data_IF_079324086194
#
_entry.id   IF_079324086194
#
_cell.length_a   1.000
_cell.length_b   1.000
_cell.length_c   1.000
_cell.angle_alpha   90.00
_cell.angle_beta   90.00
_cell.angle_gamma   90.00
#
_symmetry.space_group_name_H-M   'P 1'
#
loop_
_entity.id
_entity.type
_entity.pdbx_description
1 polymer ?
#
# COMPACT_ATOMS: atom_id res chain seq x y z
N UNK A 1 7.77 -18.89 -4.76
CA UNK A 1 7.97 -18.42 -3.29
C UNK A 1 6.80 -19.35 -2.52
N UNK A 2 7.35 -19.45 -1.02
CA UNK A 2 7.02 -20.72 -0.37
C UNK A 2 5.21 -20.46 0.31
N UNK A 3 4.79 -20.57 0.25
CA UNK A 3 3.34 -20.24 0.67
C UNK A 3 3.11 -20.15 2.22
N UNK A 4 4.15 -20.63 3.20
CA UNK A 4 4.48 -20.09 4.54
C UNK A 4 4.80 -18.97 4.48
N UNK A 5 5.31 -18.37 3.09
CA UNK A 5 6.28 -16.78 3.84
C UNK A 5 5.36 -16.15 3.68
N UNK A 6 4.39 -16.14 2.41
CA UNK A 6 3.30 -15.33 2.04
C UNK A 6 2.44 -15.43 3.55
N UNK A 7 1.58 -16.26 3.96
CA UNK A 7 0.59 -16.38 4.86
C UNK A 7 1.64 -15.26 6.48
N UNK A 8 2.92 -15.99 6.44
CA UNK A 8 3.60 -14.89 7.59
C UNK A 8 3.54 -13.25 7.07
N UNK A 9 3.78 -12.93 6.26
CA UNK A 9 4.03 -11.99 6.10
C UNK A 9 2.43 -11.37 5.64
N UNK A 10 1.28 -11.92 5.80
CA UNK A 10 0.31 -11.30 6.00
C UNK A 10 -0.04 -11.60 7.47
N UNK A 11 0.22 -12.38 7.65
CA UNK A 11 0.20 -12.14 9.20
C UNK A 11 0.30 -11.15 9.84
N UNK A 12 2.10 -10.48 9.54
CA UNK A 12 2.37 -9.21 10.23
C UNK A 12 1.48 -8.13 9.83
N UNK A 13 1.51 -7.78 8.34
CA UNK A 13 0.63 -6.58 7.55
C UNK A 13 -0.89 -6.78 8.54
N UNK A 14 -1.25 -7.99 8.71
CA UNK A 14 -2.44 -8.10 9.72
C UNK A 14 -2.42 -6.90 11.20
N UNK A 15 -1.56 -7.75 11.64
CA UNK A 15 -0.96 -7.06 13.14
C UNK A 15 -1.27 -5.34 13.39
N UNK A 16 -0.41 -4.70 12.28
CA UNK A 16 0.25 -3.63 11.93
C UNK A 16 -1.17 -2.46 11.86
N UNK A 17 -1.79 -3.30 11.19
CA UNK A 17 -3.14 -2.57 10.40
C UNK A 17 -4.02 -2.98 11.62
N UNK A 18 -4.34 -3.85 12.31
CA UNK A 18 -5.00 -4.20 13.41
C UNK A 18 -5.02 -3.16 14.38
N UNK A 19 -3.56 -3.24 14.67
CA UNK A 19 -2.76 -2.21 15.76
C UNK A 19 -2.92 -0.24 15.46
N UNK A 20 -2.61 -0.25 14.37
CA UNK A 20 -3.11 0.99 13.39
C UNK A 20 -4.78 1.94 13.79
N UNK A 21 -5.89 1.01 13.70
CA UNK A 21 -7.35 0.99 14.10
C UNK A 21 -7.20 1.61 15.78
N UNK A 22 -6.69 0.91 16.54
CA UNK A 22 -6.74 1.34 17.94
C UNK A 22 -5.71 2.63 18.44
N UNK A 23 -4.67 3.35 18.01
CA UNK A 23 -3.50 3.94 18.04
C UNK A 23 -2.98 4.27 17.03
N UNK A 24 -2.51 5.76 16.87
CA UNK A 24 -1.39 6.24 16.06
C UNK A 24 -0.07 5.63 15.95
N UNK A 25 0.18 5.45 14.43
CA UNK A 25 1.61 4.78 13.99
C UNK A 25 2.93 5.30 14.90
N UNK A 26 2.80 6.36 15.19
CA UNK A 26 3.67 7.30 16.05
C UNK A 26 3.68 6.31 17.58
N UNK A 27 2.98 6.16 18.11
CA UNK A 27 2.71 5.71 19.38
C UNK A 27 2.63 4.03 19.64
N UNK A 28 2.64 3.00 18.54
CA UNK A 28 2.56 2.14 18.73
C UNK A 28 4.01 1.18 18.38
N UNK A 29 4.27 -0.31 19.44
CA UNK A 29 5.81 -0.63 19.75
C UNK A 29 5.42 -1.76 18.55
N UNK A 30 6.92 -2.44 18.38
CA UNK A 30 6.87 -3.79 17.87
C UNK A 30 5.99 -4.51 17.95
N UNK A 31 5.72 -4.50 19.63
CA UNK A 31 5.58 -5.33 20.62
C UNK A 31 4.10 -5.37 20.09
N UNK A 32 3.46 -4.05 19.97
CA UNK A 32 1.89 -4.18 20.06
C UNK A 32 1.43 -4.82 18.93
N UNK A 33 2.50 -4.90 17.64
CA UNK A 33 2.34 -5.39 15.80
C UNK A 33 2.25 -6.52 16.52
N UNK A 34 3.26 -7.43 16.92
CA UNK A 34 3.83 -8.77 17.36
C UNK A 34 2.56 -9.24 18.05
N UNK A 35 1.67 -8.60 19.19
CA UNK A 35 0.99 -9.45 19.79
C UNK A 35 -0.33 -9.58 19.00
N UNK A 36 -0.77 -8.77 17.96
CA UNK A 36 -1.92 -8.39 16.85
C UNK A 36 -1.32 -9.40 16.19
N UNK A 37 -0.20 -9.74 15.44
CA UNK A 37 0.08 -10.61 14.31
C UNK A 37 0.26 -11.49 14.02
N UNK A 38 -0.16 -12.93 15.56
CA UNK A 38 -0.25 -14.11 15.43
C UNK A 38 1.19 -15.00 15.07
N UNK A 39 1.97 -13.97 15.41
CA UNK A 39 3.69 -14.69 14.94
C UNK A 39 4.45 -14.43 16.48
N UNK A 40 5.58 -15.13 16.32
CA UNK A 40 6.41 -15.34 17.35
C UNK A 40 7.49 -13.95 17.10
N UNK A 41 8.23 -13.03 18.31
CA UNK A 41 8.56 -11.96 17.95
C UNK A 41 10.47 -12.71 17.08
N UNK A 42 10.78 -13.56 17.06
CA UNK A 42 11.89 -13.65 16.64
C UNK A 42 11.27 -14.11 14.60
N UNK A 43 10.11 -14.64 14.60
CA UNK A 43 9.04 -14.86 13.41
C UNK A 43 9.27 -13.07 12.74
N UNK A 44 8.79 -11.64 13.74
CA UNK A 44 8.84 -10.63 12.79
C UNK A 44 10.21 -10.04 12.43
N UNK A 45 11.15 -10.31 13.38
CA UNK A 45 12.38 -9.41 13.30
C UNK A 45 13.33 -10.71 12.69
N UNK A 46 12.82 -11.68 11.46
CA UNK A 46 13.31 -12.07 10.31
C UNK A 46 13.01 -11.45 9.30
N UNK A 47 11.92 -10.87 9.34
CA UNK A 47 11.30 -10.21 8.52
C UNK A 47 11.59 -8.82 8.25
N UNK A 48 11.40 -8.28 9.18
CA UNK A 48 11.76 -6.88 9.47
C UNK A 48 12.19 -6.43 10.71
N UNK A 49 13.01 -5.27 10.17
CA UNK A 49 13.97 -4.47 11.29
C UNK A 49 13.49 -4.11 12.71
N UNK A 50 12.56 -3.38 12.54
CA UNK A 50 11.23 -3.10 13.16
C UNK A 50 9.73 -2.12 12.62
N UNK A 51 9.09 -1.79 13.33
CA UNK A 51 8.07 -0.60 12.95
C UNK A 51 8.00 -0.21 11.59
N UNK A 52 9.19 0.58 11.29
CA UNK A 52 8.94 1.65 10.30
C UNK A 52 9.60 0.63 9.06
N UNK A 53 10.66 0.29 9.46
CA UNK A 53 10.99 -1.12 8.39
C UNK A 53 9.67 -2.09 7.62
N UNK A 54 8.59 -2.64 8.30
CA UNK A 54 7.60 -2.97 7.87
C UNK A 54 6.32 -1.77 7.16
N UNK A 55 6.33 -0.74 8.06
CA UNK A 55 5.29 0.30 7.36
C UNK A 55 5.71 0.99 5.95
N UNK A 56 7.16 0.71 5.89
CA UNK A 56 7.50 1.17 4.83
C UNK A 56 7.32 0.19 3.66
N UNK A 57 7.64 -0.80 3.93
CA UNK A 57 7.47 -2.19 2.84
C UNK A 57 5.89 -2.34 2.53
N UNK A 58 4.87 -1.73 3.57
CA UNK A 58 3.88 -1.84 3.42
C UNK A 58 3.22 -0.94 2.30
N UNK A 59 3.82 0.43 2.52
CA UNK A 59 3.52 1.55 1.45
C UNK A 59 4.02 1.23 0.39
N UNK A 60 5.51 0.45 0.09
CA UNK A 60 5.64 0.60 -1.09
C UNK A 60 5.33 -0.36 -1.86
N UNK A 61 5.06 -1.48 -1.47
CA UNK A 61 3.96 -2.81 -1.99
C UNK A 61 2.89 -1.92 -2.73
N UNK A 62 1.93 -1.35 -2.04
CA UNK A 62 0.68 -0.63 -2.58
C UNK A 62 1.08 0.72 -3.21
N UNK A 63 2.24 0.96 -3.32
CA UNK A 63 2.87 2.37 -4.49
C UNK A 63 3.45 1.53 -5.55
N UNK A 64 3.82 0.58 -5.28
CA UNK A 64 4.01 -0.54 -6.92
C UNK A 64 2.89 -0.72 -7.42
N UNK A 65 1.99 -1.40 -6.72
CA UNK A 65 0.69 -2.42 -7.10
C UNK A 65 0.05 -0.78 -8.02
N UNK A 66 0.21 0.38 -7.09
CA UNK A 66 -1.00 1.95 -7.38
C UNK A 66 -0.10 1.64 -9.25
N UNK A 67 0.90 1.54 -9.28
CA UNK A 67 2.13 2.33 -10.53
C UNK A 67 1.89 1.30 -11.74
N UNK A 68 1.69 -0.12 -11.40
CA UNK A 68 1.42 -1.33 -11.82
C UNK A 68 0.02 -0.95 -12.64
N UNK A 69 -0.98 -0.87 -11.93
CA UNK A 69 -2.59 -0.45 -12.40
C UNK A 69 -2.64 0.47 -13.32
N UNK A 70 -1.72 1.86 -12.57
CA UNK A 70 -1.42 3.20 -13.95
C UNK A 70 -1.32 2.89 -15.11
N UNK A 71 0.12 1.92 -15.22
CA UNK A 71 0.71 1.50 -16.48
C UNK A 71 -0.51 0.87 -17.50
N UNK A 72 -1.05 0.16 -16.54
CA UNK A 72 -2.20 -0.88 -17.62
C UNK A 72 -3.36 0.32 -18.26
N UNK A 73 -3.41 1.05 -17.36
CA UNK A 73 -4.64 2.00 -17.74
C UNK A 73 -4.23 3.10 -18.76
N UNK A 74 -3.31 3.18 -18.86
CA UNK A 74 -2.34 4.04 -19.64
C UNK A 74 -2.18 3.48 -21.01
N UNK A 75 -1.64 2.28 -20.86
CA UNK A 75 -1.57 1.46 -22.08
C UNK A 75 -2.99 0.91 -22.70
N UNK A 76 -3.93 0.85 -22.08
CA UNK A 76 -5.41 0.65 -22.89
C UNK A 76 -5.66 2.18 -23.71
N UNK A 77 -5.29 3.19 -22.84
CA UNK A 77 -5.72 4.66 -23.29
C UNK A 77 -4.77 4.84 -24.65
N UNK A 78 -3.28 4.10 -24.44
CA UNK A 78 -2.65 4.41 -26.19
C UNK A 78 -3.35 3.41 -27.40
N UNK A 79 -3.89 2.55 -26.55
CA UNK A 79 -4.18 1.52 -27.38
C UNK A 79 -5.46 1.85 -28.27
N UNK A 80 -6.46 2.98 -27.48
CA UNK A 80 -7.46 3.41 -28.37
C UNK A 80 -8.09 4.59 -28.98
N UNK A 81 -6.65 4.86 -29.39
CA UNK A 81 -6.94 6.26 -30.24
C UNK A 81 -7.78 7.50 -30.00
N UNK A 82 -9.30 7.35 -29.82
CA UNK A 82 -10.37 7.94 -29.89
C UNK A 82 -10.45 8.25 -28.26
N UNK A 83 -10.33 9.56 -28.32
CA UNK A 83 -10.17 10.01 -27.00
C UNK A 83 -11.87 10.91 -25.84
N UNK A 84 -11.85 10.69 -25.06
CA UNK A 84 -12.45 10.85 -23.75
C UNK A 84 -12.09 10.21 -22.19
N UNK A 85 -11.13 11.11 -21.69
CA UNK A 85 -10.76 10.72 -20.39
C UNK A 85 -12.11 10.56 -19.59
N UNK A 86 -12.83 9.09 -19.37
CA UNK A 86 -14.00 8.94 -18.67
C UNK A 86 -13.76 8.21 -17.66
N UNK A 87 -14.67 7.48 -16.56
CA UNK A 87 -14.22 6.49 -15.73
C UNK A 87 -13.72 5.29 -16.32
N UNK A 88 -14.26 4.89 -17.16
CA UNK A 88 -13.28 3.45 -17.83
C UNK A 88 -12.02 3.68 -17.96
N UNK A 89 -11.26 4.97 -18.23
CA UNK A 89 -9.46 5.14 -18.20
C UNK A 89 -8.69 4.86 -17.44
N UNK A 90 -9.61 4.79 -16.20
CA UNK A 90 -8.61 4.39 -14.79
C UNK A 90 -9.34 3.28 -14.17
N UNK A 91 -10.32 2.36 -14.63
CA UNK A 91 -10.90 1.19 -14.44
C UNK A 91 -10.18 -0.11 -13.22
N UNK A 92 -8.64 -0.09 -13.46
CA UNK A 92 -7.94 -1.28 -13.14
C UNK A 92 -7.18 -0.30 -11.79
N UNK A 93 -6.75 0.74 -11.68
CA UNK A 93 -6.21 1.61 -10.89
C UNK A 93 -7.60 1.75 -9.76
N UNK A 94 -8.60 2.11 -10.57
CA UNK A 94 -9.92 2.28 -9.53
C UNK A 94 -10.22 1.12 -8.46
N UNK A 95 -10.51 0.20 -9.49
CA UNK A 95 -10.73 -0.70 -9.22
C UNK A 95 -9.69 -1.63 -7.77
N UNK A 96 -8.59 -1.38 -7.90
CA UNK A 96 -7.69 -1.60 -6.78
C UNK A 96 -7.27 -1.05 -5.95
N UNK A 97 -7.60 0.22 -5.77
CA UNK A 97 -7.87 1.52 -4.69
C UNK A 97 -9.64 0.94 -3.92
N UNK A 98 -10.21 0.32 -4.56
CA UNK A 98 -11.54 -0.34 -3.94
C UNK A 98 -11.37 -1.40 -3.62
N UNK A 99 -10.39 -2.13 -3.69
CA UNK A 99 -9.91 -3.45 -3.10
C UNK A 99 -9.19 -3.13 -1.80
N UNK A 100 -8.47 -2.14 -1.98
CA UNK A 100 -7.37 -1.90 -1.15
C UNK A 100 -8.17 -0.66 -0.14
N UNK A 101 -9.30 -0.24 0.17
CA UNK A 101 -10.08 0.84 0.26
C UNK A 101 -9.99 0.51 1.87
N UNK A 102 -9.61 -0.11 2.39
CA UNK A 102 -9.54 -0.25 3.83
C UNK A 102 -7.95 -0.23 4.62
N UNK A 103 -7.08 -0.75 3.71
CA UNK A 103 -5.84 -0.09 3.86
C UNK A 103 -5.48 0.95 3.84
N UNK A 104 -5.61 1.69 2.58
CA UNK A 104 -5.20 3.03 1.87
C UNK A 104 -5.41 4.24 2.79
N UNK A 105 -7.01 4.16 3.33
CA UNK A 105 -8.06 4.73 4.25
C UNK A 105 -7.11 5.03 5.83
N UNK A 106 -6.97 3.78 6.09
CA UNK A 106 -6.12 3.68 7.89
C UNK A 106 -4.69 4.58 7.57
N UNK A 107 -3.81 4.23 5.73
CA UNK A 107 -2.60 4.89 6.27
C UNK A 107 -2.78 6.35 5.99
N UNK A 108 -3.75 6.80 5.73
CA UNK A 108 -4.28 8.38 5.06
C UNK A 108 -4.59 8.76 6.34
N UNK A 109 -5.44 7.95 7.45
CA UNK A 109 -5.91 9.03 8.33
C UNK A 109 -5.33 9.27 9.26
N UNK A 110 -5.76 9.81 10.56
CA UNK A 110 -4.67 10.68 11.83
C UNK A 110 -3.90 9.46 12.14
N UNK A 111 -4.30 7.89 12.09
CA UNK A 111 -3.46 7.15 12.84
C UNK A 111 -2.51 6.41 11.73
N UNK A 112 -2.32 6.63 10.57
CA UNK A 112 -1.59 6.53 9.67
C UNK A 112 0.22 7.47 9.73
N UNK A 113 0.59 7.68 8.70
CA UNK A 113 1.87 8.21 8.66
C UNK A 113 2.00 9.19 7.61
N UNK A 114 2.53 10.53 7.35
CA UNK A 114 2.63 11.54 6.45
C UNK A 114 3.52 10.97 5.15
N UNK A 115 4.15 10.11 5.28
CA UNK A 115 5.24 9.49 4.36
C UNK A 115 3.93 8.31 3.20
N UNK A 116 2.84 8.27 3.54
CA UNK A 116 1.89 7.33 2.53
C UNK A 116 1.68 8.72 1.24
N UNK A 117 1.12 9.85 2.31
CA UNK A 117 0.16 10.57 1.63
C UNK A 117 1.50 11.12 0.55
N UNK A 118 2.63 11.46 0.84
CA UNK A 118 3.46 12.37 0.00
C UNK A 118 4.15 10.97 -1.05
N UNK A 119 4.06 9.55 -0.80
CA UNK A 119 4.39 8.56 -1.93
C UNK A 119 3.54 9.19 -3.17
N UNK A 120 1.55 9.13 -2.66
CA UNK A 120 1.07 9.11 -3.51
C UNK A 120 1.18 10.32 -4.50
N UNK A 121 1.33 11.50 -3.69
CA UNK A 121 1.54 12.62 -4.43
C UNK A 121 2.80 12.93 -4.88
N UNK A 122 3.62 12.02 -5.00
CA UNK A 122 5.05 11.64 -6.03
C UNK A 122 4.24 10.85 -7.08
N UNK A 123 3.81 9.51 -7.05
CA UNK A 123 3.52 9.09 -7.93
C UNK A 123 2.23 9.50 -8.46
N UNK A 124 1.29 10.33 -8.33
CA UNK A 124 0.57 11.07 -9.09
C UNK A 124 1.59 12.07 -9.78
N UNK A 125 2.01 12.97 -9.54
CA UNK A 125 3.04 14.03 -10.53
C UNK A 125 4.06 13.15 -11.47
N UNK A 126 4.63 12.27 -11.17
CA UNK A 126 5.58 11.63 -11.54
C UNK A 126 4.34 10.94 -13.46
N UNK A 127 2.96 10.20 -12.69
CA UNK A 127 2.08 9.94 -14.27
C UNK A 127 1.91 10.99 -15.03
N UNK A 128 1.08 12.36 -14.41
CA UNK A 128 0.67 13.28 -14.88
C UNK A 128 1.92 13.97 -15.97
N UNK A 129 3.18 13.80 -15.55
CA UNK A 129 4.27 13.94 -16.54
C UNK A 129 4.23 13.35 -18.06
N UNK A 130 3.83 11.66 -17.70
CA UNK A 130 3.96 11.11 -18.46
C UNK A 130 2.78 11.15 -19.85
N UNK A 131 1.37 11.56 -19.49
CA UNK A 131 0.49 11.77 -20.26
C UNK A 131 0.42 12.91 -20.93
N UNK A 132 0.99 14.01 -20.49
CA UNK A 132 2.04 15.47 -21.18
C UNK A 132 2.77 15.21 -22.19
N UNK A 133 3.75 13.49 -22.56
CA UNK A 133 4.76 13.72 -23.69
C UNK A 133 3.82 12.34 -24.32
#
# INVERSE_FOLDING_TARGET
MDIRINSTLEQIQYGLFETMKAIPFRKLTNRDIIKNSHVSSRTFYRYFKDKNDLLEKVEDNLISDLMIFLKKDRKMLEKNKLLNIDANSYHHTLTFCAKKRKEILLLLSQNGDIGFLIKIKNLGREELKKDLN
#
